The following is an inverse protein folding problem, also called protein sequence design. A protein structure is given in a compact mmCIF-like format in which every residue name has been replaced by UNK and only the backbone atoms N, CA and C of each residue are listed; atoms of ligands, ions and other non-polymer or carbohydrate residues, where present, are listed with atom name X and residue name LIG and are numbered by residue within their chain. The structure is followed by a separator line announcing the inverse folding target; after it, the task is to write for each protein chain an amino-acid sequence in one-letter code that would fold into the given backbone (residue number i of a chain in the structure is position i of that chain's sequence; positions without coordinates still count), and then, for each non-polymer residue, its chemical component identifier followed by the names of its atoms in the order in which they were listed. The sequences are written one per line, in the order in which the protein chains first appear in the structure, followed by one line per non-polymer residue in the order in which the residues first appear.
data_IF_997085802761
#
_entry.id   IF_997085802761
#
_cell.length_a   1.000
_cell.length_b   1.000
_cell.length_c   1.000
_cell.angle_alpha   90.00
_cell.angle_beta   90.00
_cell.angle_gamma   90.00
#
_symmetry.space_group_name_H-M   'P 1'
#
loop_
_entity.id
_entity.type
_entity.pdbx_description
1 polymer ?
#
# COMPACT_ATOMS: atom_id res chain seq x y z
N UNK A 1 -32.18 39.33 -1.67
CA UNK A 1 -31.36 39.33 -2.44
C UNK A 1 -29.57 38.60 -2.55
N UNK A 2 -30.42 37.24 -2.74
CA UNK A 2 -28.92 36.36 -2.58
C UNK A 2 -27.69 36.45 -3.54
N UNK A 3 -26.58 36.97 -3.31
CA UNK A 3 -25.45 36.98 -4.65
C UNK A 3 -25.31 35.60 -4.90
N UNK A 4 -24.73 35.30 -6.44
CA UNK A 4 -24.67 33.80 -6.53
C UNK A 4 -23.35 34.29 -6.57
N UNK A 5 -22.83 32.97 -5.51
CA UNK A 5 -21.45 32.74 -4.83
C UNK A 5 -20.65 32.26 -6.63
N UNK A 6 -19.41 32.42 -7.07
CA UNK A 6 -18.53 32.68 -7.92
C UNK A 6 -18.25 31.73 -8.15
N UNK A 7 -18.47 30.72 -9.14
CA UNK A 7 -18.08 28.99 -10.00
C UNK A 7 -16.51 29.69 -9.63
N UNK A 8 -16.11 29.21 -9.34
CA UNK A 8 -14.38 28.90 -9.22
C UNK A 8 -13.96 27.96 -10.14
N UNK A 9 -13.64 28.03 -11.50
CA UNK A 9 -13.58 26.73 -12.78
C UNK A 9 -12.26 25.80 -11.93
N UNK A 10 -12.64 24.54 -11.84
CA UNK A 10 -12.18 23.11 -11.48
C UNK A 10 -10.62 23.12 -12.21
N UNK A 11 -9.61 24.30 -12.37
CA UNK A 11 -8.53 24.54 -12.86
C UNK A 11 -7.61 23.57 -11.48
N UNK A 12 -6.90 22.20 -12.24
CA UNK A 12 -5.87 22.09 -11.26
C UNK A 12 -5.12 23.21 -10.73
N UNK A 13 -4.31 23.07 -9.41
CA UNK A 13 -3.58 24.19 -8.87
C UNK A 13 -2.33 23.74 -9.06
N UNK A 14 -1.17 24.57 -8.76
CA UNK A 14 0.11 24.29 -9.08
C UNK A 14 0.83 22.66 -8.39
N UNK A 15 0.09 22.59 -7.18
CA UNK A 15 0.05 21.37 -6.54
C UNK A 15 -0.01 20.11 -7.09
N UNK A 16 -1.63 20.08 -7.54
CA UNK A 16 -2.22 19.12 -8.42
C UNK A 16 -1.05 19.07 -9.95
N UNK A 17 -0.56 19.76 -10.22
CA UNK A 17 -0.02 19.74 -11.92
C UNK A 17 1.47 19.42 -11.71
N UNK A 18 1.76 19.23 -9.79
CA UNK A 18 3.14 19.01 -9.65
C UNK A 18 2.99 17.32 -9.33
N UNK A 19 1.88 17.06 -8.72
CA UNK A 19 1.73 15.70 -8.22
C UNK A 19 0.95 14.39 -9.09
N UNK A 20 0.17 15.50 -9.41
CA UNK A 20 -0.59 14.55 -11.11
C UNK A 20 0.17 12.92 -11.57
N UNK A 21 1.16 13.28 -11.71
CA UNK A 21 2.22 11.92 -11.92
C UNK A 21 2.40 11.04 -11.09
N UNK A 22 2.82 11.23 -9.73
CA UNK A 22 2.77 10.70 -8.56
C UNK A 22 2.02 9.77 -8.04
N UNK A 23 2.40 8.59 -8.13
CA UNK A 23 1.36 7.19 -7.48
C UNK A 23 1.08 7.43 -6.42
N UNK A 24 -0.38 7.76 -5.98
CA UNK A 24 -1.29 7.54 -4.45
C UNK A 24 -0.50 6.24 -4.10
N UNK A 25 0.13 6.29 -3.29
CA UNK A 25 0.57 5.26 -1.70
C UNK A 25 -0.22 5.22 -0.79
N UNK A 26 -0.85 3.86 -0.96
CA UNK A 26 -1.90 3.34 0.26
C UNK A 26 -1.41 4.01 2.07
N UNK A 27 -1.85 4.33 2.83
CA UNK A 27 -1.43 4.58 4.02
C UNK A 27 -0.30 3.02 4.59
N UNK A 28 -1.57 2.23 4.61
CA UNK A 28 -0.16 0.42 4.30
C UNK A 28 0.69 0.83 3.58
N UNK A 29 0.81 1.22 2.46
CA UNK A 29 2.33 0.65 1.95
C UNK A 29 3.18 1.91 2.32
N UNK A 30 2.80 3.27 3.06
CA UNK A 30 3.80 3.96 3.36
C UNK A 30 4.52 3.22 4.50
N UNK A 31 3.60 3.10 5.27
CA UNK A 31 3.92 2.46 6.64
C UNK A 31 4.76 1.15 6.73
N UNK A 32 4.43 0.98 5.46
CA UNK A 32 5.11 -0.65 5.44
C UNK A 32 6.35 -0.46 5.15
N UNK A 33 6.92 0.40 3.79
CA UNK A 33 8.25 1.20 3.86
C UNK A 33 9.12 1.47 4.99
N UNK A 34 8.28 2.43 5.63
CA UNK A 34 8.79 2.88 6.80
C UNK A 34 8.85 2.10 7.49
N UNK A 35 8.41 0.97 8.27
CA UNK A 35 8.65 -0.28 9.22
C UNK A 35 9.68 -0.93 8.75
N UNK A 36 10.04 -1.10 7.32
CA UNK A 36 10.88 -1.75 6.99
C UNK A 36 12.31 -1.10 6.90
N UNK A 37 12.45 0.26 6.46
CA UNK A 37 13.65 1.40 6.53
C UNK A 37 14.13 1.43 8.12
N UNK A 38 13.34 1.48 9.25
CA UNK A 38 13.70 1.46 10.75
C UNK A 38 14.21 -0.07 11.25
N UNK A 39 13.43 -1.17 10.74
CA UNK A 39 14.25 -2.37 10.68
C UNK A 39 15.21 -2.45 10.15
N UNK A 40 15.90 -2.03 8.92
CA UNK A 40 17.26 -1.94 8.30
C UNK A 40 18.29 -1.57 9.37
N UNK A 41 17.68 0.27 9.86
CA UNK A 41 18.79 1.04 10.23
C UNK A 41 18.96 0.57 11.35
N UNK A 42 17.93 -0.57 12.63
CA UNK A 42 17.77 -1.04 13.92
C UNK A 42 18.49 -2.21 14.15
N UNK A 43 18.57 -3.13 13.28
CA UNK A 43 18.87 -4.73 13.12
C UNK A 43 19.52 -4.87 11.95
N UNK A 44 20.34 -4.67 11.51
CA UNK A 44 20.77 -5.01 9.80
C UNK A 44 21.95 -6.29 10.49
N UNK A 45 21.14 -7.16 11.75
CA UNK A 45 21.70 -8.47 11.65
C UNK A 45 20.47 -9.54 10.91
N UNK A 46 19.64 -8.81 10.84
CA UNK A 46 18.07 -9.29 9.90
C UNK A 46 17.00 -8.88 10.49
N UNK A 47 15.75 -9.22 10.10
CA UNK A 47 14.30 -9.35 10.39
C UNK A 47 13.19 -10.05 9.61
N UNK A 48 12.37 -10.52 9.97
CA UNK A 48 11.40 -11.57 9.21
C UNK A 48 10.28 -10.07 8.85
N UNK A 49 9.99 -10.95 7.58
CA UNK A 49 8.68 -9.42 6.78
C UNK A 49 7.46 -9.57 7.40
N UNK A 50 7.47 -10.45 8.71
CA UNK A 50 6.02 -10.20 9.39
C UNK A 50 6.13 -9.16 10.44
N UNK A 51 7.23 -8.69 10.72
CA UNK A 51 7.73 -8.02 12.00
C UNK A 51 7.64 -6.60 11.18
N UNK A 52 8.17 -6.28 9.71
CA UNK A 52 7.61 -5.25 9.13
C UNK A 52 6.20 -5.01 9.08
N UNK A 53 5.24 -6.32 8.55
CA UNK A 53 3.92 -5.95 8.50
C UNK A 53 3.07 -5.96 9.87
N UNK A 54 3.43 -5.90 11.10
CA UNK A 54 3.34 -6.27 12.45
C UNK A 54 3.47 -4.48 12.97
N UNK A 55 4.99 -4.28 12.59
CA UNK A 55 5.26 -2.60 13.08
C UNK A 55 4.40 -1.56 12.22
N UNK A 56 4.27 -1.67 11.19
CA UNK A 56 3.43 -1.49 10.44
C UNK A 56 1.80 -0.99 10.61
N UNK A 57 1.10 -2.19 10.87
CA UNK A 57 -0.31 -2.00 11.43
C UNK A 57 0.15 -1.85 12.47
N UNK A 58 0.86 -1.78 13.76
CA UNK A 58 0.69 -1.15 14.93
C UNK A 58 0.75 0.37 14.90
N UNK A 59 1.38 1.17 13.75
CA UNK A 59 1.73 2.26 13.63
C UNK A 59 0.66 3.07 12.63
N UNK A 60 -0.57 2.61 12.75
CA UNK A 60 -1.13 2.76 11.21
C UNK A 60 -2.30 3.55 12.52
N UNK A 61 -2.71 4.51 12.17
CA UNK A 61 -4.25 5.52 12.75
C UNK A 61 -4.89 4.17 12.99
N UNK A 62 -6.06 4.26 13.70
CA UNK A 62 -7.20 3.51 14.03
C UNK A 62 -8.04 3.07 13.07
N UNK A 63 -8.40 4.71 12.29
CA UNK A 63 -9.57 4.85 11.15
C UNK A 63 -8.87 4.22 9.99
N UNK A 64 -7.41 3.85 9.79
CA UNK A 64 -6.70 3.48 8.30
C UNK A 64 -6.57 1.50 8.49
N UNK A 65 -6.52 1.09 9.50
CA UNK A 65 -6.48 -0.49 10.15
C UNK A 65 -7.10 -1.06 9.54
N UNK A 66 -8.87 -0.49 9.23
CA UNK A 66 -9.69 -1.45 8.05
C UNK A 66 -9.49 -1.55 7.46
N UNK A 67 -9.14 -0.10 6.37
CA UNK A 67 -8.59 -0.47 4.77
C UNK A 67 -7.41 -1.21 4.97
N UNK A 68 -6.56 -1.46 5.59
CA UNK A 68 -5.50 -1.94 5.74
C UNK A 68 -5.57 -3.31 5.69
N UNK A 69 -6.26 -4.08 6.19
CA UNK A 69 -6.54 -5.57 6.49
C UNK A 69 -7.38 -5.66 5.28
N UNK A 70 -7.90 -5.03 4.28
CA UNK A 70 -8.55 -5.50 2.55
C UNK A 70 -7.52 -5.16 1.99
N UNK A 71 -6.17 -4.83 2.18
CA UNK A 71 -4.95 -4.85 1.63
C UNK A 71 -4.04 -5.77 1.67
N UNK A 72 -4.45 -6.18 3.04
CA UNK A 72 -3.59 -7.69 3.61
C UNK A 72 -4.63 -8.95 2.78
N UNK A 73 -5.44 -8.86 3.18
CA UNK A 73 -6.31 -9.85 2.34
C UNK A 73 -6.17 -10.22 1.20
N UNK A 74 -6.67 -8.92 0.37
CA UNK A 74 -6.34 -9.34 -1.28
C UNK A 74 -4.83 -9.32 -1.54
N UNK A 75 -3.79 -8.95 -0.94
CA UNK A 75 -2.65 -9.55 -1.19
C UNK A 75 -2.35 -11.24 -0.83
N UNK A 76 -2.75 -11.72 0.52
CA UNK A 76 -2.91 -12.96 0.90
C UNK A 76 -3.32 -13.71 -0.04
N UNK A 77 -4.34 -13.73 -0.48
CA UNK A 77 -5.27 -14.15 -1.61
C UNK A 77 -4.33 -14.13 -3.31
N UNK A 78 -4.29 -13.08 -3.40
CA UNK A 78 -3.33 -12.73 -4.48
C UNK A 78 -2.03 -13.78 -4.83
N UNK A 79 -1.61 -13.80 -3.63
CA UNK A 79 -0.18 -14.05 -3.84
C UNK A 79 -0.60 -15.96 -3.41
N UNK A 80 -1.84 -16.06 -3.05
CA UNK A 80 -2.34 -18.13 -3.30
C UNK A 80 -2.33 -18.37 -4.31
N UNK A 81 -3.17 -17.70 -5.43
CA UNK A 81 -3.48 -17.57 -6.60
C UNK A 81 -2.37 -17.93 -7.40
N UNK A 82 -1.38 -17.27 -7.32
CA UNK A 82 0.00 -17.07 -7.96
C UNK A 82 0.65 -18.81 -7.44
N UNK A 83 0.60 -18.61 -6.55
CA UNK A 83 1.33 -19.99 -5.80
C UNK A 83 0.68 -21.08 -7.03
N UNK A 84 -0.64 -21.42 -6.86
CA UNK A 84 -1.46 -22.34 -7.47
C UNK A 84 -1.01 -22.29 -8.84
N UNK A 85 -1.06 -21.18 -9.57
CA UNK A 85 -0.70 -20.86 -11.04
C UNK A 85 0.97 -21.71 -11.51
N UNK A 86 1.72 -21.15 -10.73
CA UNK A 86 3.15 -21.97 -10.90
C UNK A 86 3.62 -23.17 -10.47
N UNK A 87 2.57 -23.97 -9.34
CA UNK A 87 2.36 -25.61 -9.73
C UNK A 87 1.83 -26.11 -10.54
N UNK A 88 0.69 -25.28 -11.38
CA UNK A 88 -0.25 -26.22 -12.29
C UNK A 88 0.79 -25.96 -13.40
N UNK A 89 1.49 -24.82 -13.71
CA UNK A 89 2.68 -24.63 -14.80
C UNK A 89 3.70 -25.82 -14.72
N UNK A 90 4.31 -26.06 -13.54
CA UNK A 90 5.61 -26.70 -13.53
C UNK A 90 4.68 -28.30 -13.76
N UNK A 91 3.66 -28.50 -13.66
CA UNK A 91 2.78 -29.91 -14.10
C UNK A 91 2.51 -30.00 -15.18
N UNK A 92 2.29 -29.24 -15.80
CA UNK A 92 1.84 -28.97 -17.44
C UNK A 92 3.18 -28.92 -18.06
N UNK A 93 4.53 -29.24 -17.62
CA UNK A 93 5.80 -28.94 -18.49
C UNK A 93 6.44 -30.19 -18.43
N UNK A 94 6.31 -30.89 -17.18
CA UNK A 94 6.49 -32.00 -16.90
C UNK A 94 5.72 -33.29 -17.61
N UNK A 95 4.71 -33.39 -18.83
CA UNK A 95 3.61 -34.16 -19.12
C UNK A 95 4.33 -34.21 -20.57
#
# INVERSE_FOLDING_TARGET
MTNPVPEIPDVPDEFDRITCGVPMVSAWQAMFAEAEEMLRATRPEGFDVEEIGRTAFHCLPERERDAALDVLFYTYWAALQSDRETLAQHESEVR
#
